data_IF_834816968693
#
_entry.id   IF_834816968693
#
_cell.length_a   1.000
_cell.length_b   1.000
_cell.length_c   1.000
_cell.angle_alpha   90.00
_cell.angle_beta   90.00
_cell.angle_gamma   90.00
#
_symmetry.space_group_name_H-M   'P 1'
#
loop_
_entity.id
_entity.type
_entity.pdbx_description
1 polymer ?
#
# COMPACT_ATOMS: atom_id res chain seq x y z
N UNK A 1 -58.72 -31.64 -0.05
CA UNK A 1 -57.65 -30.66 -0.65
C UNK A 1 -56.63 -29.83 0.65
N UNK A 2 -56.67 -30.12 2.08
CA UNK A 2 -55.67 -29.16 2.57
C UNK A 2 -53.84 -29.90 2.58
N UNK A 3 -53.75 -30.84 2.01
CA UNK A 3 -52.25 -30.97 1.72
C UNK A 3 -51.55 -29.56 0.61
N UNK A 4 -52.16 -29.39 -0.25
CA UNK A 4 -51.77 -28.39 -1.21
C UNK A 4 -51.29 -27.12 -0.91
N UNK A 5 -52.43 -26.82 0.60
CA UNK A 5 -51.94 -25.45 0.72
C UNK A 5 -50.91 -25.42 1.52
N UNK A 6 -50.35 -26.54 2.34
CA UNK A 6 -49.20 -26.53 3.10
C UNK A 6 -47.88 -26.44 2.71
N UNK A 7 -47.87 -27.44 1.56
CA UNK A 7 -46.91 -27.18 -0.12
C UNK A 7 -46.42 -25.70 -0.36
N UNK A 8 -47.49 -25.33 -0.61
CA UNK A 8 -47.72 -23.73 -1.26
C UNK A 8 -46.61 -22.68 0.01
N UNK A 9 -47.35 -22.58 0.77
CA UNK A 9 -47.05 -21.65 1.85
C UNK A 9 -45.40 -21.93 2.08
N UNK A 10 -45.28 -23.66 2.71
CA UNK A 10 -43.53 -23.89 2.73
C UNK A 10 -42.41 -23.30 1.32
N UNK A 11 -43.25 -23.40 0.09
CA UNK A 11 -42.30 -23.18 -1.16
C UNK A 11 -42.08 -21.19 -1.28
N UNK A 12 -43.42 -20.75 -0.53
CA UNK A 12 -42.83 -19.16 -0.13
C UNK A 12 -41.84 -19.17 0.58
N UNK A 13 -42.34 -19.46 2.18
CA UNK A 13 -40.73 -19.32 3.06
C UNK A 13 -39.67 -19.71 2.85
N UNK A 14 -39.37 -20.30 1.58
CA UNK A 14 -37.99 -21.01 1.35
C UNK A 14 -37.68 -19.83 0.19
N UNK A 15 -38.51 -19.24 -0.71
CA UNK A 15 -38.26 -18.05 -1.52
C UNK A 15 -37.54 -16.78 -0.99
N UNK A 16 -38.72 -16.53 0.03
CA UNK A 16 -38.39 -15.49 1.17
C UNK A 16 -36.76 -15.70 1.82
N UNK A 17 -36.51 -16.70 2.27
CA UNK A 17 -35.44 -17.19 2.85
C UNK A 17 -34.22 -16.68 2.14
N UNK A 18 -34.71 -17.42 1.30
CA UNK A 18 -33.24 -17.41 -0.39
C UNK A 18 -33.29 -16.17 -0.63
N UNK A 19 -34.28 -14.94 -0.73
CA UNK A 19 -34.26 -13.40 -1.42
C UNK A 19 -33.48 -12.80 -0.13
N UNK A 20 -33.91 -13.18 0.85
CA UNK A 20 -32.90 -12.63 2.38
C UNK A 20 -31.26 -12.92 2.27
N UNK A 21 -31.04 -14.35 2.04
CA UNK A 21 -29.59 -14.61 1.89
C UNK A 21 -28.89 -13.75 1.01
N UNK A 22 -29.54 -13.23 -0.39
CA UNK A 22 -29.02 -13.16 -0.97
C UNK A 22 -28.91 -11.31 -1.14
N UNK A 23 -29.58 -11.07 -0.72
CA UNK A 23 -29.59 -9.42 0.17
C UNK A 23 -28.09 -9.67 0.78
N UNK A 24 -28.41 -9.95 1.69
CA UNK A 24 -27.01 -10.14 2.94
C UNK A 24 -26.19 -10.52 1.99
N UNK A 25 -25.65 -11.77 1.41
CA UNK A 25 -24.41 -11.72 0.53
C UNK A 25 -24.15 -10.45 -0.65
N UNK A 26 -25.12 -9.55 -0.86
CA UNK A 26 -24.88 -8.50 -1.72
C UNK A 26 -24.15 -7.68 -0.92
N UNK A 27 -25.03 -7.45 0.28
CA UNK A 27 -24.19 -6.21 1.40
C UNK A 27 -22.35 -7.17 2.02
N UNK A 28 -22.33 -8.17 2.18
CA UNK A 28 -21.33 -8.47 2.66
C UNK A 28 -20.49 -8.39 1.08
N UNK A 29 -20.61 -8.23 0.10
CA UNK A 29 -20.08 -8.01 -0.79
C UNK A 29 -18.92 -6.49 -1.10
N UNK A 30 -20.00 -5.45 -0.67
CA UNK A 30 -20.26 -4.07 -1.06
C UNK A 30 -18.99 -3.38 0.30
N UNK A 31 -19.04 -4.58 1.35
CA UNK A 31 -18.71 -4.34 2.58
C UNK A 31 -17.54 -4.50 2.63
N UNK A 32 -16.70 -5.63 1.94
CA UNK A 32 -15.63 -6.44 1.32
C UNK A 32 -14.81 -5.09 0.65
N UNK A 33 -15.79 -4.79 -0.41
CA UNK A 33 -15.08 -3.89 -1.51
C UNK A 33 -14.59 -2.85 -0.18
N UNK A 34 -15.75 -1.62 0.00
CA UNK A 34 -15.50 -0.54 1.18
C UNK A 34 -13.88 -1.03 2.42
N UNK A 35 -14.18 -2.00 3.00
CA UNK A 35 -12.70 -2.49 3.74
C UNK A 35 -11.51 -2.79 2.85
N UNK A 36 -11.43 -3.10 2.01
CA UNK A 36 -10.27 -3.08 0.69
C UNK A 36 -9.88 -1.76 0.24
N UNK A 37 -10.96 -0.69 -0.01
CA UNK A 37 -10.51 0.37 -0.41
C UNK A 37 -10.13 1.51 0.60
N UNK A 38 -10.20 0.91 2.16
CA UNK A 38 -9.87 1.58 2.99
C UNK A 38 -8.89 1.20 3.56
N UNK A 39 -8.42 -0.30 3.34
CA UNK A 39 -6.87 -1.24 3.76
C UNK A 39 -5.82 -0.39 2.54
N UNK A 40 -6.41 0.12 1.06
CA UNK A 40 -5.53 0.18 0.26
C UNK A 40 -5.56 2.04 0.05
N UNK A 41 -6.04 2.16 1.01
CA UNK A 41 -5.77 4.06 1.04
C UNK A 41 -4.85 4.38 1.63
N UNK A 42 -3.89 4.94 0.52
CA UNK A 42 -2.39 5.35 1.21
C UNK A 42 -2.40 5.84 2.15
N UNK A 43 -1.97 5.48 3.77
CA UNK A 43 -2.16 5.69 4.68
C UNK A 43 -1.50 7.54 4.88
N UNK A 44 -2.68 8.45 5.37
CA UNK A 44 -1.84 9.65 5.35
C UNK A 44 -0.83 10.02 5.65
N UNK A 45 -0.01 10.18 4.77
CA UNK A 45 1.90 10.14 5.42
C UNK A 45 2.06 11.55 6.60
N UNK A 46 1.10 11.95 6.71
CA UNK A 46 1.09 13.20 7.58
C UNK A 46 1.60 12.90 8.95
N UNK A 47 2.60 12.10 9.49
CA UNK A 47 3.05 11.53 10.48
C UNK A 47 3.56 10.64 10.78
N UNK A 48 4.40 9.73 9.87
CA UNK A 48 4.93 8.56 10.17
C UNK A 48 6.53 9.51 10.70
N UNK A 49 6.45 9.33 11.95
CA UNK A 49 8.18 9.55 12.35
C UNK A 49 9.28 9.34 11.18
N UNK A 50 10.24 9.71 10.56
CA UNK A 50 11.16 9.14 9.80
C UNK A 50 12.21 8.39 10.79
N UNK A 51 12.32 7.46 10.61
CA UNK A 51 13.59 7.07 11.51
C UNK A 51 15.05 7.61 11.09
N UNK A 52 15.71 8.23 11.71
CA UNK A 52 17.02 8.70 11.80
C UNK A 52 17.99 8.10 10.38
N UNK A 53 17.85 6.69 10.21
CA UNK A 53 18.77 6.00 9.24
C UNK A 53 17.24 6.03 7.82
N UNK A 54 16.23 6.28 8.32
CA UNK A 54 15.50 6.44 7.28
C UNK A 54 15.38 7.44 6.40
N UNK A 55 16.24 8.88 7.08
CA UNK A 55 16.35 10.41 6.70
C UNK A 55 17.63 10.69 6.07
N UNK A 56 18.68 9.71 6.95
CA UNK A 56 19.84 9.41 6.03
C UNK A 56 19.92 8.90 4.92
N UNK A 57 19.05 7.65 4.73
CA UNK A 57 19.09 7.36 3.44
C UNK A 57 18.59 8.31 2.69
N UNK A 58 17.16 8.94 2.78
CA UNK A 58 16.70 9.60 2.41
C UNK A 58 17.46 11.11 1.16
N UNK A 59 18.28 11.25 2.26
CA UNK A 59 19.07 12.31 1.84
C UNK A 59 20.44 12.08 0.92
N UNK A 60 20.68 10.84 1.28
CA UNK A 60 21.84 10.09 0.02
C UNK A 60 20.94 9.44 -1.39
N UNK A 61 20.11 9.47 -0.90
CA UNK A 61 19.40 8.73 -2.79
C UNK A 61 19.11 10.43 -3.02
N UNK A 62 18.37 11.00 -2.65
CA UNK A 62 18.46 12.37 -2.97
C UNK A 62 19.61 13.37 -3.69
N UNK A 63 20.62 12.78 -3.15
CA UNK A 63 22.12 13.45 -3.42
C UNK A 63 22.11 13.05 -4.96
N UNK A 64 22.38 11.80 -4.92
CA UNK A 64 22.51 10.69 -6.18
C UNK A 64 21.28 10.69 -7.11
N UNK A 65 20.13 10.69 -7.13
CA UNK A 65 18.99 10.61 -8.22
C UNK A 65 19.48 11.21 -9.22
N UNK A 66 20.16 12.70 -9.40
CA UNK A 66 20.59 13.49 -10.95
C UNK A 66 21.90 13.26 -11.21
N UNK A 67 22.59 12.66 -10.41
CA UNK A 67 23.99 12.44 -11.07
C UNK A 67 24.23 11.85 -12.22
N UNK A 68 25.31 11.95 -13.30
CA UNK A 68 25.89 11.07 -14.19
C UNK A 68 26.14 9.39 -13.68
N UNK A 69 25.90 8.33 -14.56
CA UNK A 69 26.22 7.26 -13.78
C UNK A 69 27.47 6.83 -13.41
N UNK A 70 28.68 7.80 -14.17
CA UNK A 70 29.80 7.34 -13.57
C UNK A 70 29.86 7.73 -12.25
N UNK A 71 29.74 8.86 -11.72
CA UNK A 71 29.16 9.39 -10.54
C UNK A 71 28.63 8.94 -9.53
N UNK A 72 27.44 8.61 -9.93
CA UNK A 72 26.98 7.92 -8.98
C UNK A 72 27.18 6.21 -8.68
N UNK A 73 28.07 5.57 -9.64
CA UNK A 73 29.31 4.68 -9.13
C UNK A 73 29.74 4.77 -8.42
N UNK A 74 30.74 5.96 -8.31
CA UNK A 74 32.00 6.20 -7.53
C UNK A 74 31.41 5.75 -5.91
N UNK A 75 29.90 7.03 -5.86
CA UNK A 75 29.48 7.05 -4.53
C UNK A 75 28.86 6.16 -3.95
N UNK A 76 28.38 5.01 -4.77
CA UNK A 76 28.03 3.53 -4.54
C UNK A 76 28.65 2.66 -4.24
N UNK A 77 30.35 2.53 -4.64
CA UNK A 77 31.38 2.00 -4.48
C UNK A 77 31.75 2.29 -2.93
N UNK A 78 32.08 4.13 -2.76
CA UNK A 78 32.22 4.74 -1.75
C UNK A 78 31.39 4.29 -0.43
N UNK A 79 30.33 4.32 -0.66
CA UNK A 79 29.10 3.70 0.14
C UNK A 79 29.93 2.82 1.03
N UNK A 80 30.00 1.41 0.06
CA UNK A 80 30.22 0.01 0.19
C UNK A 80 31.31 0.21 0.83
N UNK A 81 32.05 0.81 0.94
CA UNK A 81 33.75 0.67 1.68
C UNK A 81 33.58 1.62 2.98
N UNK A 82 33.03 2.18 3.14
CA UNK A 82 33.10 3.78 3.95
C UNK A 82 32.22 4.14 4.50
N UNK A 83 30.94 3.32 4.30
CA UNK A 83 29.34 3.78 4.59
C UNK A 83 29.07 4.77 3.98
N UNK A 84 27.86 5.45 4.93
CA UNK A 84 26.92 6.23 3.88
C UNK A 84 27.26 7.93 4.32
N UNK A 85 27.94 8.08 5.41
CA UNK A 85 28.22 9.68 5.83
C UNK A 85 29.16 9.97 4.84
N UNK A 86 30.34 9.34 4.55
CA UNK A 86 31.63 9.17 3.56
C UNK A 86 31.09 9.52 2.57
N UNK A 87 29.91 8.96 1.70
CA UNK A 87 29.33 8.85 0.64
C UNK A 87 28.50 9.68 0.13
N UNK A 88 27.75 10.58 1.59
CA UNK A 88 27.37 11.88 1.38
C UNK A 88 27.82 13.22 1.26
N UNK A 89 29.16 12.81 2.10
CA UNK A 89 29.93 14.08 2.09
C UNK A 89 30.34 14.16 -0.12
N UNK A 90 30.82 12.84 0.00
CA UNK A 90 31.32 12.59 -1.78
C UNK A 90 30.18 13.35 -2.82
N UNK A 91 29.20 12.98 -2.25
CA UNK A 91 27.58 13.19 -3.51
C UNK A 91 27.30 14.78 -2.86
N UNK A 92 28.00 15.39 -2.45
CA UNK A 92 27.41 16.88 -1.86
C UNK A 92 28.46 17.67 -2.91
N UNK A 93 29.72 16.76 -2.86
CA UNK A 93 31.09 17.95 -4.04
C UNK A 93 30.48 17.58 -5.10
N UNK A 94 30.45 15.95 -6.18
CA UNK A 94 30.10 16.06 -6.84
C UNK A 94 28.48 16.60 -7.65
N UNK A 95 28.09 17.30 -6.78
CA UNK A 95 26.87 17.84 -6.92
C UNK A 95 26.86 19.63 -7.15
N UNK A 96 27.84 19.89 -6.72
CA UNK A 96 28.42 21.39 -6.68
C UNK A 96 28.98 21.63 -8.04
N UNK A 97 30.16 20.52 -8.32
CA UNK A 97 31.19 21.02 -9.42
C UNK A 97 30.08 20.47 -10.61
N UNK A 98 28.84 20.69 -10.94
CA UNK A 98 27.77 19.94 -11.67
C UNK A 98 26.90 21.71 -12.19
#
# INVERSE_FOLDING_TARGET
MRQRAGAQSRSKAVKEIQAGLKRLSRGFRLLTREVLEEAARPGNGRGRRISPGRRIHGRYIGLIRNLPVRQKAKVRALRARRGVEAAIKMARVMRRSR
#
